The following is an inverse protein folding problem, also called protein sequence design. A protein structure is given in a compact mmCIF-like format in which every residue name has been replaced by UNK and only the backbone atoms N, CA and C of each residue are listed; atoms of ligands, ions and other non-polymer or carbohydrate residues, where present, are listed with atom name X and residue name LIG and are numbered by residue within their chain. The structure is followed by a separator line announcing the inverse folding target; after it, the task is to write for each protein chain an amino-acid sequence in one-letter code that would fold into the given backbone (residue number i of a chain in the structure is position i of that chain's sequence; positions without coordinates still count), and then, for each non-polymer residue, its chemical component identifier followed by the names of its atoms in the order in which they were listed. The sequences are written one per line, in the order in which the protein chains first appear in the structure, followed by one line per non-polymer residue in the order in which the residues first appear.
data_IF_265505451952
#
_entry.id   IF_265505451952
#
_cell.length_a   1.000
_cell.length_b   1.000
_cell.length_c   1.000
_cell.angle_alpha   90.00
_cell.angle_beta   90.00
_cell.angle_gamma   90.00
#
_symmetry.space_group_name_H-M   'P 1'
#
loop_
_entity.id
_entity.type
_entity.pdbx_description
1 polymer ?
#
# COMPACT_ATOMS: atom_id res chain seq x y z
N UNK A 1 1.46 31.92 27.52
CA UNK A 1 2.35 32.37 26.46
C UNK A 1 3.02 32.16 25.66
N UNK A 2 4.49 31.18 26.55
CA UNK A 2 5.25 29.91 25.90
C UNK A 2 4.57 28.98 25.05
N UNK A 3 3.61 28.41 25.06
CA UNK A 3 3.03 27.09 24.39
C UNK A 3 2.56 27.56 22.94
N UNK A 4 1.90 28.78 23.03
CA UNK A 4 1.60 29.96 21.57
C UNK A 4 2.94 29.34 21.02
N UNK A 5 3.70 30.30 21.29
CA UNK A 5 5.17 30.87 20.83
C UNK A 5 5.45 28.98 19.74
N UNK A 6 5.58 28.10 21.01
CA UNK A 6 5.95 26.88 20.54
C UNK A 6 5.55 26.24 19.64
N UNK A 7 3.42 26.17 19.64
CA UNK A 7 3.06 25.88 18.36
C UNK A 7 3.08 26.86 17.07
N UNK A 8 3.20 28.24 16.91
CA UNK A 8 3.27 29.11 15.59
C UNK A 8 4.88 28.40 14.99
N UNK A 9 5.74 28.54 16.27
CA UNK A 9 6.73 28.02 15.40
C UNK A 9 7.26 26.69 14.82
N UNK A 10 6.19 25.59 15.24
CA UNK A 10 6.31 24.27 14.48
C UNK A 10 5.40 24.50 13.44
N UNK A 11 4.04 25.57 13.19
CA UNK A 11 3.31 25.61 12.53
C UNK A 11 4.36 26.34 11.17
N UNK A 12 4.95 27.49 11.21
CA UNK A 12 6.50 27.68 10.07
C UNK A 12 7.12 26.71 9.96
N UNK A 13 7.30 25.73 10.56
CA UNK A 13 7.86 24.97 9.67
C UNK A 13 7.53 23.82 8.88
N UNK A 14 6.12 23.60 9.51
CA UNK A 14 5.17 22.52 8.45
C UNK A 14 4.96 23.44 7.39
N UNK A 15 5.01 24.88 7.71
CA UNK A 15 3.94 25.64 6.43
C UNK A 15 5.24 25.51 5.35
N UNK A 16 6.61 25.81 6.06
CA UNK A 16 8.19 25.88 4.89
C UNK A 16 8.50 24.67 4.62
N UNK A 17 7.96 23.33 5.15
CA UNK A 17 8.51 22.40 4.87
C UNK A 17 7.35 21.94 3.48
N UNK A 18 6.14 22.32 3.68
CA UNK A 18 5.50 21.87 2.46
C UNK A 18 5.65 22.93 1.15
N UNK A 19 5.72 23.87 1.56
CA UNK A 19 6.46 24.95 0.30
C UNK A 19 7.44 24.50 -0.44
N UNK A 20 8.34 23.74 0.08
CA UNK A 20 9.92 23.61 -0.70
C UNK A 20 9.76 22.01 -1.62
N UNK A 21 10.97 22.25 -2.21
CA UNK A 21 10.91 21.18 -3.37
C UNK A 21 10.67 19.71 -2.93
N UNK A 22 10.14 18.99 -3.70
CA UNK A 22 9.77 17.69 -3.27
C UNK A 22 11.04 16.76 -2.88
N UNK A 23 11.99 16.91 -4.25
CA UNK A 23 13.46 16.00 -3.86
C UNK A 23 14.11 16.32 -2.60
N UNK A 24 13.85 17.71 -1.57
CA UNK A 24 14.30 18.25 -0.60
C UNK A 24 13.53 17.43 0.42
N UNK A 25 12.05 17.51 0.59
CA UNK A 25 11.14 17.24 1.33
C UNK A 25 11.31 15.76 1.98
N UNK A 26 11.51 15.10 1.04
CA UNK A 26 12.42 13.72 1.17
C UNK A 26 13.29 12.84 1.64
N UNK A 27 14.55 14.34 2.08
CA UNK A 27 15.72 13.73 2.60
C UNK A 27 15.59 13.05 3.95
N UNK A 28 16.33 12.42 4.07
CA UNK A 28 16.17 11.66 5.97
C UNK A 28 16.51 12.85 6.90
N UNK A 29 17.48 13.59 6.51
CA UNK A 29 17.26 14.98 7.58
C UNK A 29 16.09 16.28 7.78
N UNK A 30 15.36 16.07 7.10
CA UNK A 30 14.62 16.84 6.53
C UNK A 30 13.21 16.01 7.28
N UNK A 31 12.57 14.81 6.64
CA UNK A 31 11.94 13.83 7.64
C UNK A 31 12.06 13.69 9.34
N UNK A 32 13.38 13.64 9.52
CA UNK A 32 14.10 13.64 10.74
C UNK A 32 12.84 14.63 11.63
N UNK A 33 13.50 15.96 10.96
CA UNK A 33 12.74 17.18 11.29
C UNK A 33 11.14 17.08 11.59
N UNK A 34 10.39 16.77 10.66
CA UNK A 34 9.50 16.42 10.78
C UNK A 34 8.45 15.66 11.81
N UNK A 35 9.44 14.67 11.93
CA UNK A 35 9.02 13.72 13.07
C UNK A 35 8.79 14.57 14.61
N UNK A 36 10.54 15.23 14.34
CA UNK A 36 10.69 15.78 15.87
C UNK A 36 9.84 17.13 15.85
N UNK A 37 8.86 17.37 14.85
CA UNK A 37 8.29 18.50 14.99
C UNK A 37 6.92 17.92 15.84
N UNK A 38 6.26 16.91 15.12
CA UNK A 38 5.00 15.82 15.47
C UNK A 38 4.98 15.58 16.96
N UNK A 39 6.15 14.99 17.46
CA UNK A 39 6.78 15.14 19.02
C UNK A 39 6.84 15.72 19.50
N UNK A 40 7.04 16.88 19.22
CA UNK A 40 6.91 18.27 19.97
C UNK A 40 5.67 18.61 20.29
N UNK A 41 4.90 19.14 18.96
CA UNK A 41 3.32 19.48 18.99
C UNK A 41 2.39 18.06 20.24
N UNK A 42 2.61 17.04 20.11
CA UNK A 42 1.89 16.29 21.10
C UNK A 42 2.08 16.66 22.22
N UNK A 43 3.27 17.02 22.62
CA UNK A 43 3.43 16.95 23.96
C UNK A 43 3.73 18.66 24.49
N UNK A 44 3.08 19.20 23.58
CA UNK A 44 2.24 20.57 24.24
C UNK A 44 1.81 20.74 25.37
N UNK A 45 1.36 19.21 25.50
CA UNK A 45 -0.33 19.99 26.62
C UNK A 45 0.01 18.62 27.99
N UNK A 46 1.31 18.10 27.59
CA UNK A 46 1.57 16.87 28.27
C UNK A 46 2.72 16.67 28.43
N UNK A 47 3.61 15.83 29.26
CA UNK A 47 5.32 15.17 29.22
C UNK A 47 5.36 14.81 27.44
N UNK A 48 6.23 15.20 26.87
CA UNK A 48 6.65 14.34 25.95
C UNK A 48 7.22 12.99 25.99
N UNK A 49 6.21 12.38 24.69
CA UNK A 49 6.15 10.97 24.88
C UNK A 49 7.32 10.04 25.01
N UNK A 50 7.93 9.08 26.09
CA UNK A 50 9.23 8.51 26.29
C UNK A 50 9.01 6.88 26.01
N UNK A 51 8.11 6.62 25.18
CA UNK A 51 8.40 5.04 24.59
C UNK A 51 9.32 4.90 23.24
N UNK A 52 9.69 4.18 23.32
CA UNK A 52 10.94 2.80 22.86
C UNK A 52 11.39 4.01 21.19
N UNK A 53 10.33 3.93 20.84
CA UNK A 53 10.77 4.79 19.10
C UNK A 53 10.80 6.35 19.14
N UNK A 54 10.34 7.52 20.47
CA UNK A 54 10.68 8.35 21.13
C UNK A 54 11.79 8.76 21.84
N UNK A 55 12.55 7.81 22.08
CA UNK A 55 13.80 7.76 22.81
C UNK A 55 14.69 7.83 21.67
N UNK A 56 14.49 6.72 20.30
CA UNK A 56 15.74 6.42 18.95
C UNK A 56 15.07 8.33 18.30
N UNK A 57 13.71 8.89 18.19
CA UNK A 57 14.18 9.96 18.18
C UNK A 57 14.50 10.98 18.75
N UNK A 58 14.82 11.05 19.63
CA UNK A 58 15.91 12.19 20.53
C UNK A 58 17.09 11.99 20.16
N UNK A 59 17.40 10.60 20.53
CA UNK A 59 18.79 10.25 19.85
C UNK A 59 18.70 10.76 18.66
N UNK A 60 18.41 11.26 17.92
CA UNK A 60 18.63 12.17 16.12
C UNK A 60 18.65 13.07 16.19
N UNK A 61 17.15 13.89 17.45
CA UNK A 61 16.52 15.27 16.98
C UNK A 61 17.22 16.14 18.42
N UNK A 62 17.12 15.86 19.24
CA UNK A 62 18.12 16.40 20.50
C UNK A 62 19.45 16.64 20.53
N UNK A 63 19.98 17.90 20.96
CA UNK A 63 21.48 17.77 21.55
C UNK A 63 22.06 17.36 22.36
N UNK A 64 23.03 16.61 22.35
CA UNK A 64 23.95 15.69 23.41
C UNK A 64 24.57 15.93 24.28
N UNK A 65 24.50 15.84 25.99
CA UNK A 65 24.98 16.08 26.81
C UNK A 65 26.39 15.50 27.14
N UNK A 66 27.42 15.20 27.56
CA UNK A 66 28.25 14.55 28.36
C UNK A 66 27.69 13.58 29.51
N UNK A 67 27.86 12.36 29.64
CA UNK A 67 27.17 11.73 30.65
C UNK A 67 27.96 11.54 31.62
N UNK A 68 29.29 11.80 31.87
CA UNK A 68 30.21 11.87 33.02
C UNK A 68 30.12 12.98 34.12
N UNK A 69 29.22 13.91 33.39
CA UNK A 69 28.94 14.79 34.69
C UNK A 69 27.39 15.51 34.48
N UNK A 70 26.58 15.26 33.78
CA UNK A 70 25.33 15.41 33.41
C UNK A 70 24.35 15.03 35.19
N UNK A 71 23.56 16.46 35.04
CA UNK A 71 22.22 16.45 36.14
C UNK A 71 21.39 15.27 35.72
N UNK A 72 21.01 13.97 36.27
CA UNK A 72 20.04 13.62 35.87
C UNK A 72 19.17 13.89 34.82
N UNK A 73 18.41 15.29 35.97
CA UNK A 73 17.61 15.66 35.46
C UNK A 73 17.08 16.49 34.32
N UNK A 74 18.32 16.76 33.72
CA UNK A 74 18.75 17.23 32.25
C UNK A 74 18.74 16.16 31.13
N UNK A 75 18.32 14.82 31.58
CA UNK A 75 18.77 14.19 30.45
C UNK A 75 17.20 13.70 30.27
N UNK A 76 17.23 13.35 28.55
CA UNK A 76 16.03 13.01 28.19
C UNK A 76 15.21 12.24 28.84
N UNK A 77 15.88 11.22 28.65
CA UNK A 77 15.38 9.92 29.56
C UNK A 77 16.67 9.43 30.54
N UNK A 78 16.36 8.57 31.53
CA UNK A 78 17.31 8.27 32.81
C UNK A 78 18.88 7.54 31.83
N UNK A 79 20.03 7.56 32.55
CA UNK A 79 20.49 6.40 31.76
C UNK A 79 20.20 5.06 32.41
N UNK A 80 20.17 3.96 31.44
CA UNK A 80 19.95 2.95 31.30
C UNK A 80 20.35 2.14 32.64
N UNK A 81 19.28 2.26 33.58
CA UNK A 81 19.93 0.96 35.04
C UNK A 81 19.76 0.23 34.07
N UNK A 82 20.87 -0.77 35.08
CA UNK A 82 20.98 -2.00 34.47
C UNK A 82 20.43 -3.16 34.67
N UNK A 83 19.09 -2.70 34.94
CA UNK A 83 18.27 -3.33 35.53
C UNK A 83 16.50 -3.26 35.28
N UNK A 84 16.39 -2.65 34.54
CA UNK A 84 14.91 -1.89 34.47
C UNK A 84 14.59 -1.62 33.54
N UNK A 85 15.75 -0.83 32.15
CA UNK A 85 15.54 -1.02 31.09
C UNK A 85 15.91 -2.49 30.08
N UNK A 86 15.49 -3.35 30.69
CA UNK A 86 15.48 -4.74 30.39
C UNK A 86 14.29 -4.77 28.57
N UNK A 87 15.66 -4.28 27.79
CA UNK A 87 15.89 -5.73 26.85
C UNK A 87 14.61 -6.36 27.00
N UNK A 88 13.41 -6.21 26.98
CA UNK A 88 12.13 -7.15 26.79
C UNK A 88 12.12 -7.05 24.97
N UNK A 89 13.09 -6.82 24.39
CA UNK A 89 12.61 -6.36 22.71
C UNK A 89 13.46 -7.01 21.64
N UNK A 90 14.75 -7.66 22.68
CA UNK A 90 16.11 -7.95 22.29
C UNK A 90 16.08 -9.40 21.39
N UNK A 91 16.33 -8.99 19.71
CA UNK A 91 16.12 -10.73 19.12
C UNK A 91 18.09 -10.19 18.82
N UNK A 92 18.54 -11.55 19.05
CA UNK A 92 20.16 -11.27 18.73
C UNK A 92 20.53 -11.35 17.23
N UNK A 93 19.60 -11.71 16.71
CA UNK A 93 20.47 -11.89 14.80
C UNK A 93 21.00 -11.11 13.94
N UNK A 94 20.82 -9.49 14.23
CA UNK A 94 21.73 -8.87 13.25
C UNK A 94 22.16 -7.42 13.97
N UNK A 95 23.28 -8.29 15.08
CA UNK A 95 24.62 -7.19 15.33
C UNK A 95 25.12 -6.51 14.53
N UNK A 96 25.20 -6.86 13.19
CA UNK A 96 26.36 -6.10 12.45
C UNK A 96 25.62 -4.94 11.67
N UNK A 97 24.41 -4.70 12.01
CA UNK A 97 23.73 -3.30 11.28
C UNK A 97 23.43 -2.45 12.79
N UNK A 98 23.89 -2.04 13.81
CA UNK A 98 23.32 -1.91 15.27
C UNK A 98 23.51 0.09 15.32
N UNK A 99 23.57 1.06 14.84
CA UNK A 99 24.08 1.94 14.87
C UNK A 99 23.23 3.00 16.09
N UNK A 100 22.51 2.61 16.81
CA UNK A 100 21.33 3.34 17.69
C UNK A 100 21.71 2.90 19.37
N UNK A 101 21.06 1.80 19.22
CA UNK A 101 20.96 1.28 20.50
C UNK A 101 22.11 0.84 21.62
N UNK A 102 23.36 0.51 20.74
CA UNK A 102 25.15 -0.04 21.27
C UNK A 102 25.19 1.86 21.94
N UNK A 103 25.36 2.95 21.64
CA UNK A 103 25.29 4.18 22.11
C UNK A 103 25.03 4.14 22.52
N UNK A 104 23.56 3.95 23.01
CA UNK A 104 22.96 4.17 24.68
C UNK A 104 23.25 3.90 25.69
N UNK A 105 23.87 2.04 25.77
CA UNK A 105 24.54 2.17 26.88
C UNK A 105 26.46 2.17 26.76
N UNK A 106 26.73 2.61 25.91
CA UNK A 106 28.10 2.63 25.86
C UNK A 106 28.86 4.34 25.72
N UNK A 107 27.94 5.08 25.03
CA UNK A 107 27.96 6.45 23.92
C UNK A 107 28.25 6.88 25.26
N UNK A 108 28.92 8.25 25.49
CA UNK A 108 29.77 9.35 26.60
C UNK A 108 28.85 10.27 26.61
N UNK A 109 27.71 10.56 25.51
CA UNK A 109 26.97 11.28 25.20
C UNK A 109 25.35 10.81 24.99
N UNK A 110 24.96 11.47 25.71
CA UNK A 110 23.20 11.14 25.87
C UNK A 110 22.41 12.94 25.52
N UNK A 111 20.72 12.39 24.86
CA UNK A 111 20.29 13.52 24.51
C UNK A 111 19.69 14.53 26.09
N UNK A 112 19.37 15.26 25.69
CA UNK A 112 19.62 16.23 27.22
C UNK A 112 18.38 17.68 26.79
N UNK A 113 17.92 17.49 27.92
CA UNK A 113 16.66 19.19 27.65
C UNK A 113 17.66 20.09 28.63
N UNK A 114 18.45 20.73 28.02
CA UNK A 114 19.40 22.00 28.27
C UNK A 114 18.43 22.97 29.07
N UNK A 115 18.91 23.30 30.55
CA UNK A 115 18.21 24.48 30.91
C UNK A 115 16.72 24.04 31.45
N UNK A 116 16.10 22.55 31.19
CA UNK A 116 15.06 22.06 31.58
C UNK A 116 13.89 22.29 30.23
N UNK A 117 14.48 22.98 29.52
CA UNK A 117 13.73 23.23 27.61
C UNK A 117 14.14 22.14 26.76
N UNK A 118 13.19 21.73 25.76
CA UNK A 118 13.65 20.85 24.89
C UNK A 118 13.98 21.59 23.72
N UNK A 119 15.51 21.76 23.36
CA UNK A 119 15.50 22.44 21.88
C UNK A 119 15.88 21.04 21.11
N UNK A 120 15.85 21.34 19.90
CA UNK A 120 16.13 20.72 18.69
C UNK A 120 17.41 20.60 18.36
N UNK A 121 18.34 19.78 17.75
CA UNK A 121 19.65 19.95 17.33
C UNK A 121 19.88 21.45 16.04
N UNK A 122 20.46 21.92 15.86
CA UNK A 122 20.87 23.20 14.87
C UNK A 122 19.68 22.88 13.56
N UNK A 123 18.94 23.49 13.45
CA UNK A 123 17.84 23.66 11.97
C UNK A 123 18.50 23.81 10.74
N UNK A 124 18.84 23.75 9.78
CA UNK A 124 18.80 24.41 8.35
C UNK A 124 18.33 25.30 8.07
N UNK A 125 18.02 26.47 7.56
CA UNK A 125 16.60 26.93 6.83
C UNK A 125 17.22 28.15 6.42
N UNK A 126 16.47 29.19 5.27
CA UNK A 126 16.90 30.01 4.61
C UNK A 126 17.23 30.20 2.89
N UNK A 127 17.29 30.69 1.97
CA UNK A 127 17.47 30.51 1.00
C UNK A 127 18.33 29.28 0.46
N UNK A 128 19.77 28.89 1.12
CA UNK A 128 20.14 28.06 0.58
C UNK A 128 19.60 26.55 1.79
N UNK A 129 18.43 26.94 2.11
CA UNK A 129 18.13 25.20 2.56
C UNK A 129 16.82 25.93 2.28
N UNK A 130 15.97 25.35 1.08
CA UNK A 130 14.45 25.53 1.30
C UNK A 130 13.55 24.75 1.76
N UNK A 131 14.07 23.62 2.07
CA UNK A 131 13.59 23.29 3.01
C UNK A 131 14.26 23.01 4.38
N UNK A 132 13.45 23.19 5.95
CA UNK A 132 13.89 23.61 6.86
C UNK A 132 14.26 21.24 7.39
N UNK A 133 15.74 21.48 7.76
CA UNK A 133 15.82 20.50 7.76
C UNK A 133 17.07 20.12 9.33
N UNK A 134 17.11 19.58 10.26
CA UNK A 134 18.14 19.18 10.62
C UNK A 134 19.70 19.04 10.31
N UNK A 135 20.77 19.30 10.89
CA UNK A 135 21.87 19.32 10.35
C UNK A 135 22.03 17.82 10.55
N UNK A 136 23.10 17.47 8.82
CA UNK A 136 23.47 16.01 8.78
C UNK A 136 24.71 16.03 9.66
N UNK A 137 24.29 15.33 11.39
CA UNK A 137 25.33 14.28 11.70
C UNK A 137 25.86 12.92 11.78
N UNK A 138 25.36 12.52 10.44
CA UNK A 138 25.48 11.27 10.32
C UNK A 138 24.52 10.36 10.79
N UNK A 139 23.62 11.22 11.96
CA UNK A 139 22.92 10.24 12.55
C UNK A 139 21.60 9.85 11.31
N UNK A 140 20.65 8.93 11.64
CA UNK A 140 19.41 8.20 10.96
C UNK A 140 19.04 7.31 12.00
N UNK A 141 17.59 8.14 11.61
CA UNK A 141 16.49 7.34 12.42
C UNK A 141 16.52 6.07 12.28
N UNK A 142 15.96 5.60 13.47
CA UNK A 142 16.03 3.77 13.25
C UNK A 142 14.42 3.61 12.65
N UNK A 143 14.84 2.44 11.84
CA UNK A 143 13.24 1.98 10.66
C UNK A 143 11.98 1.80 11.62
N UNK A 144 12.11 1.08 12.62
CA UNK A 144 10.93 1.05 13.48
C UNK A 144 10.50 2.66 13.89
N UNK A 145 11.01 3.27 14.48
CA UNK A 145 11.27 4.83 14.76
C UNK A 145 10.17 5.33 13.45
N UNK A 146 10.89 5.39 12.66
CA UNK A 146 10.36 6.08 11.09
C UNK A 146 9.56 5.45 11.27
N UNK A 147 8.79 4.53 10.58
CA UNK A 147 7.33 3.33 10.76
C UNK A 147 6.32 4.26 11.51
N UNK A 148 7.00 4.38 12.69
CA UNK A 148 6.29 4.62 14.04
C UNK A 148 5.50 6.15 13.88
N UNK A 149 6.04 7.15 13.42
CA UNK A 149 5.74 8.39 13.01
C UNK A 149 5.41 8.71 11.54
N UNK A 150 5.56 7.53 10.72
CA UNK A 150 5.31 8.22 9.64
C UNK A 150 4.34 6.91 8.79
N UNK A 151 3.75 5.58 9.52
CA UNK A 151 2.88 4.82 9.01
C UNK A 151 3.53 4.02 8.09
N UNK A 152 4.72 4.18 7.62
CA UNK A 152 5.09 3.22 6.52
C UNK A 152 6.66 2.94 6.49
N UNK A 153 7.46 2.49 5.75
CA UNK A 153 8.75 2.18 5.52
C UNK A 153 9.31 3.85 4.79
N UNK A 154 10.89 3.72 4.73
CA UNK A 154 11.15 4.94 4.36
C UNK A 154 11.05 4.90 2.82
N UNK A 155 11.01 3.91 1.94
CA UNK A 155 10.94 3.83 0.67
C UNK A 155 9.39 4.26 0.18
N UNK A 156 8.55 3.87 0.67
CA UNK A 156 7.20 4.42 0.74
C UNK A 156 6.55 5.91 1.08
N UNK A 157 7.09 6.20 1.85
CA UNK A 157 6.93 7.39 2.50
C UNK A 157 7.89 8.50 1.17
N UNK A 158 9.11 8.30 1.02
CA UNK A 158 9.89 8.98 -0.05
C UNK A 158 8.95 8.53 -1.93
N UNK A 159 8.42 7.37 -1.75
CA UNK A 159 7.91 6.92 -3.18
C UNK A 159 6.58 8.40 -2.78
N UNK A 160 5.63 8.24 -2.21
CA UNK A 160 4.73 9.18 -2.40
C UNK A 160 5.11 10.31 -2.24
N UNK A 161 5.83 10.92 -1.17
CA UNK A 161 6.63 12.62 -1.41
C UNK A 161 7.27 12.81 -3.15
N UNK A 162 8.01 12.30 -3.78
CA UNK A 162 8.74 11.90 -4.85
C UNK A 162 7.94 11.90 -5.91
N UNK A 163 6.29 11.22 -6.03
CA UNK A 163 5.39 11.23 -6.89
C UNK A 163 5.28 11.64 -7.90
N UNK A 164 5.50 13.11 -7.70
CA UNK A 164 5.53 14.46 -8.54
C UNK A 164 6.03 14.24 -9.39
N UNK A 165 7.53 13.93 -8.93
CA UNK A 165 8.49 13.51 -10.19
C UNK A 165 9.05 12.31 -10.39
N UNK A 166 8.92 11.41 -10.36
CA UNK A 166 9.30 9.88 -10.76
C UNK A 166 8.51 9.62 -12.07
N UNK A 167 9.26 10.14 -12.95
CA UNK A 167 8.71 9.96 -14.43
C UNK A 167 7.34 10.26 -14.87
N UNK A 168 7.18 11.62 -14.70
CA UNK A 168 5.92 12.00 -15.10
C UNK A 168 6.08 10.67 -17.12
N UNK A 169 4.99 10.28 -16.82
CA UNK A 169 4.90 9.25 -18.24
C UNK A 169 4.94 10.39 -19.79
N UNK A 170 5.51 10.03 -20.63
CA UNK A 170 5.47 10.97 -21.87
C UNK A 170 4.20 11.42 -22.34
N UNK A 171 2.89 10.51 -22.01
CA UNK A 171 1.74 10.70 -22.21
C UNK A 171 0.49 10.65 -20.91
N UNK A 172 0.00 11.69 -20.01
CA UNK A 172 -0.47 11.84 -19.02
C UNK A 172 -1.49 10.63 -18.70
N UNK A 173 -2.40 10.31 -19.69
CA UNK A 173 -3.04 9.07 -19.74
C UNK A 173 -2.65 7.86 -19.63
N UNK A 174 -1.30 7.58 -19.50
CA UNK A 174 -0.48 6.26 -19.63
C UNK A 174 -0.54 6.25 -18.31
N UNK A 175 -1.45 5.09 -17.13
CA UNK A 175 -0.99 4.60 -15.94
C UNK A 175 0.04 3.51 -16.08
N UNK A 176 1.05 3.37 -15.31
CA UNK A 176 2.25 2.16 -15.44
C UNK A 176 1.85 1.24 -14.93
N UNK A 177 0.98 0.03 -15.81
CA UNK A 177 0.99 -1.48 -15.01
C UNK A 177 1.84 -2.03 -14.62
N UNK A 178 3.35 -1.84 -14.41
CA UNK A 178 4.35 -2.37 -13.85
C UNK A 178 4.97 -2.44 -12.58
N UNK A 179 4.00 -1.76 -11.68
CA UNK A 179 4.00 -1.16 -10.37
C UNK A 179 3.90 -2.48 -9.24
N UNK A 180 4.84 -2.91 -8.56
CA UNK A 180 4.68 -4.03 -7.91
C UNK A 180 3.91 -4.57 -7.35
N UNK A 181 2.59 -3.49 -6.96
CA UNK A 181 1.67 -3.95 -5.98
C UNK A 181 0.64 -2.94 -6.62
N UNK A 182 -0.69 -3.50 -6.80
CA UNK A 182 -1.70 -2.42 -7.07
C UNK A 182 -1.82 -1.69 -5.53
N UNK A 183 -3.07 -0.59 -6.24
CA UNK A 183 -3.32 0.40 -5.34
C UNK A 183 -4.24 -0.52 -4.13
N UNK A 184 -4.39 -0.45 -2.76
CA UNK A 184 -5.23 -0.82 -1.80
C UNK A 184 -6.60 -0.28 -2.12
N UNK A 185 -7.64 -1.53 -2.11
CA UNK A 185 -9.38 -0.65 -1.75
C UNK A 185 -9.85 -0.02 -0.79
N UNK A 186 -9.86 0.83 -1.05
CA UNK A 186 -10.53 1.31 0.66
C UNK A 186 -11.97 1.96 -0.30
N UNK A 187 -13.05 1.28 0.90
CA UNK A 187 -14.49 1.48 0.77
C UNK A 187 -14.63 3.35 0.70
N UNK A 188 -14.45 3.88 -0.16
CA UNK A 188 -15.16 5.40 -0.15
C UNK A 188 -16.17 5.26 0.33
N UNK A 189 -17.14 4.91 0.72
CA UNK A 189 -18.17 5.22 1.48
C UNK A 189 -18.06 5.81 2.33
N UNK A 190 -17.06 5.61 3.14
CA UNK A 190 -16.51 5.90 4.63
C UNK A 190 -16.61 7.73 4.78
N UNK A 191 -16.19 8.18 3.29
CA UNK A 191 -16.09 9.93 3.48
C UNK A 191 -17.11 10.81 3.09
N UNK A 192 -18.28 10.14 3.16
CA UNK A 192 -19.40 11.38 2.81
C UNK A 192 -20.62 10.43 3.68
N UNK A 193 -20.58 9.35 4.72
CA UNK A 193 -22.01 9.17 5.11
C UNK A 193 -21.46 8.50 6.62
N UNK A 194 -22.10 8.59 7.77
CA UNK A 194 -21.74 8.04 9.21
C UNK A 194 -20.64 7.43 9.19
N UNK A 195 -19.72 7.45 9.93
CA UNK A 195 -18.39 6.56 10.22
C UNK A 195 -18.63 5.46 11.43
N UNK A 196 -19.73 5.05 11.62
CA UNK A 196 -20.25 4.41 12.32
C UNK A 196 -21.58 3.22 11.63
N UNK A 197 -21.65 3.19 10.52
CA UNK A 197 -22.20 2.40 9.40
C UNK A 197 -21.87 0.69 9.75
N UNK A 198 -22.03 -0.27 10.22
CA UNK A 198 -21.32 -1.34 9.29
C UNK A 198 -20.98 -1.58 7.95
N UNK A 199 -19.81 -2.05 7.59
CA UNK A 199 -19.16 -2.47 6.17
C UNK A 199 -20.78 -3.17 5.38
N UNK A 200 -21.04 -3.06 3.85
CA UNK A 200 -22.23 -3.79 3.62
C UNK A 200 -21.23 -4.93 3.38
N UNK A 201 -21.57 -6.22 3.58
CA UNK A 201 -20.81 -7.76 3.33
C UNK A 201 -21.91 -8.11 1.98
N UNK A 202 -21.17 -8.52 1.25
CA UNK A 202 -21.66 -9.13 -0.12
C UNK A 202 -21.72 -10.36 0.28
N UNK A 203 -21.36 -11.38 1.16
CA UNK A 203 -21.16 -12.99 1.32
C UNK A 203 -22.05 -12.89 2.76
N UNK A 204 -22.52 -14.22 2.70
CA UNK A 204 -23.25 -14.14 4.30
C UNK A 204 -22.87 -16.07 4.26
N UNK A 205 -21.74 -16.74 4.08
CA UNK A 205 -21.03 -17.88 4.27
C UNK A 205 -20.92 -18.33 5.94
N UNK A 206 -20.83 -16.99 6.67
CA UNK A 206 -20.70 -17.62 8.46
C UNK A 206 -22.12 -17.97 8.74
N UNK A 207 -23.20 -17.37 8.24
CA UNK A 207 -24.09 -18.01 8.38
C UNK A 207 -24.75 -19.61 7.96
N UNK A 208 -24.07 -20.00 7.09
CA UNK A 208 -23.74 -21.48 6.27
C UNK A 208 -23.11 -22.51 7.00
N UNK A 209 -22.65 -21.78 8.11
CA UNK A 209 -21.60 -22.54 8.89
C UNK A 209 -20.42 -22.86 8.87
N UNK A 210 -19.34 -22.38 7.11
CA UNK A 210 -18.49 -22.06 6.86
C UNK A 210 -17.63 -21.06 7.45
N UNK A 211 -16.32 -21.11 7.74
CA UNK A 211 -14.66 -20.28 8.36
C UNK A 211 -13.69 -20.22 8.04
N UNK A 212 -12.96 -19.68 7.80
CA UNK A 212 -11.37 -19.70 7.82
C UNK A 212 -11.02 -20.47 8.80
N UNK A 213 -9.99 -21.08 8.92
CA UNK A 213 -9.10 -21.56 9.57
C UNK A 213 -7.97 -20.57 10.59
N UNK A 214 -7.73 -20.57 11.97
CA UNK A 214 -7.43 -19.25 12.69
C UNK A 214 -6.16 -19.16 11.81
N UNK A 215 -5.65 -17.92 11.94
CA UNK A 215 -4.37 -17.91 11.51
C UNK A 215 -3.52 -18.55 12.40
N UNK A 216 -2.39 -19.26 11.66
CA UNK A 216 -1.46 -20.35 12.27
C UNK A 216 -0.28 -19.23 12.28
N UNK A 217 -0.40 -18.45 13.35
CA UNK A 217 0.40 -17.48 13.94
C UNK A 217 1.49 -18.75 14.59
N UNK A 218 2.61 -18.32 14.44
CA UNK A 218 3.67 -19.22 15.51
C UNK A 218 4.26 -18.31 15.96
N UNK A 219 3.34 -18.43 17.42
CA UNK A 219 3.34 -17.83 18.77
C UNK A 219 4.44 -18.01 19.14
N UNK A 220 5.71 -18.98 18.98
CA UNK A 220 6.78 -19.38 19.37
C UNK A 220 7.70 -17.66 19.47
N UNK A 221 8.33 -18.09 20.64
CA UNK A 221 9.18 -16.50 21.53
C UNK A 221 10.28 -16.23 21.02
N UNK A 222 10.53 -17.11 19.59
CA UNK A 222 12.26 -17.44 18.84
C UNK A 222 11.61 -17.39 17.19
N UNK A 223 10.11 -17.28 16.64
CA UNK A 223 10.38 -16.43 15.29
C UNK A 223 10.19 -15.11 15.69
N UNK A 224 11.46 -14.89 15.23
CA UNK A 224 11.62 -13.12 15.16
C UNK A 224 10.18 -12.73 13.47
N UNK A 225 9.55 -12.17 13.79
CA UNK A 225 8.74 -11.64 13.10
C UNK A 225 9.41 -10.79 11.99
N UNK A 226 9.53 -11.43 10.70
CA UNK A 226 9.71 -11.15 9.32
C UNK A 226 8.78 -9.90 9.28
N UNK A 227 9.56 -8.88 9.34
CA UNK A 227 8.72 -7.49 8.87
C UNK A 227 8.33 -7.54 7.59
N UNK A 228 8.29 -8.54 6.93
CA UNK A 228 7.48 -8.80 5.33
C UNK A 228 6.35 -8.98 5.86
N UNK A 229 5.41 -8.05 6.21
CA UNK A 229 3.89 -7.99 6.21
C UNK A 229 3.48 -9.16 4.72
N UNK A 230 3.21 -10.12 5.53
CA UNK A 230 2.79 -11.35 5.25
C UNK A 230 1.58 -11.28 4.60
N UNK A 231 1.44 -11.52 3.28
CA UNK A 231 -0.41 -11.72 2.67
C UNK A 231 -1.36 -12.13 3.52
N UNK A 232 -1.24 -13.21 4.71
CA UNK A 232 -1.81 -13.58 5.76
C UNK A 232 -2.44 -12.70 6.90
N UNK A 233 -1.48 -11.08 7.35
CA UNK A 233 -1.57 -10.27 8.16
C UNK A 233 -2.81 -9.36 7.01
N UNK A 234 -2.65 -9.39 6.20
CA UNK A 234 -3.75 -8.24 5.43
C UNK A 234 -5.07 -9.35 5.08
N UNK A 235 -5.50 -9.95 5.48
CA UNK A 235 -6.74 -10.77 5.08
C UNK A 235 -7.65 -11.52 6.52
N UNK A 236 -8.50 -10.81 6.96
CA UNK A 236 -9.69 -10.78 8.05
C UNK A 236 -9.61 -12.01 8.49
N UNK A 237 -10.27 -12.13 9.32
CA UNK A 237 -10.68 -13.26 10.21
C UNK A 237 -11.81 -13.80 9.88
N UNK A 238 -12.66 -13.14 9.70
CA UNK A 238 -14.51 -13.12 9.42
C UNK A 238 -14.25 -13.32 7.70
N UNK A 239 -14.68 -14.56 7.36
CA UNK A 239 -15.23 -15.16 5.79
C UNK A 239 -15.69 -14.22 4.98
N UNK A 240 -16.68 -13.62 5.41
CA UNK A 240 -17.25 -12.68 4.32
C UNK A 240 -16.72 -11.11 4.31
N UNK A 241 -16.34 -10.73 5.51
CA UNK A 241 -15.70 -9.64 5.71
C UNK A 241 -14.22 -10.00 4.34
N UNK A 242 -13.64 -11.43 4.64
CA UNK A 242 -11.90 -11.17 3.55
C UNK A 242 -12.94 -11.11 2.58
N UNK A 243 -13.78 -12.14 2.34
CA UNK A 243 -14.43 -12.32 0.94
C UNK A 243 -14.81 -11.64 0.21
N UNK A 244 -15.27 -10.69 0.59
CA UNK A 244 -16.04 -9.25 0.16
C UNK A 244 -14.97 -7.96 -0.18
N UNK A 245 -13.82 -8.20 0.61
CA UNK A 245 -12.95 -7.13 0.59
C UNK A 245 -11.86 -7.62 -0.76
N UNK A 246 -11.65 -9.05 -0.65
CA UNK A 246 -10.81 -9.83 -1.27
C UNK A 246 -11.59 -9.49 -3.21
N UNK A 247 -13.09 -9.79 -3.31
CA UNK A 247 -13.72 -9.29 -4.26
C UNK A 247 -14.10 -7.99 -5.43
N UNK A 248 -13.72 -6.33 -3.99
CA UNK A 248 -13.60 -5.71 -4.39
C UNK A 248 -12.37 -5.38 -4.79
N UNK A 249 -11.22 -5.62 -3.67
CA UNK A 249 -9.95 -5.68 -4.91
C UNK A 249 -9.76 -6.04 -6.21
N UNK A 250 -10.28 -7.16 -6.15
CA UNK A 250 -10.45 -7.91 -7.22
C UNK A 250 -10.91 -6.85 -8.54
N UNK A 251 -12.00 -6.64 -8.54
CA UNK A 251 -12.49 -5.26 -9.73
C UNK A 251 -11.41 -4.37 -9.75
N UNK A 252 -10.72 -3.40 -8.76
CA UNK A 252 -9.95 -2.55 -8.90
C UNK A 252 -8.46 -3.41 -9.16
N UNK A 253 -7.90 -4.19 -9.40
CA UNK A 253 -7.05 -5.08 -9.76
C UNK A 253 -6.64 -5.17 -11.06
N UNK A 254 -7.95 -5.62 -11.82
CA UNK A 254 -8.05 -6.43 -12.76
C UNK A 254 -8.17 -5.21 -13.58
N UNK A 255 -8.79 -3.59 -13.37
CA UNK A 255 -8.71 -2.50 -14.18
C UNK A 255 -7.12 -2.42 -14.04
N UNK A 256 -6.49 -1.99 -12.72
CA UNK A 256 -5.12 -1.51 -12.53
C UNK A 256 -3.99 -2.16 -13.61
N UNK A 257 -4.55 -3.59 -13.67
CA UNK A 257 -2.96 -4.27 -14.51
C UNK A 257 -3.85 -4.21 -15.64
N UNK A 258 -4.45 -3.57 -16.67
CA UNK A 258 -4.87 -3.29 -17.73
C UNK A 258 -3.47 -2.82 -18.73
N UNK A 259 -3.39 -3.43 -19.96
CA UNK A 259 -2.42 -3.25 -20.92
C UNK A 259 -2.36 -2.08 -21.28
N UNK A 260 -0.87 -1.25 -21.42
CA UNK A 260 -0.86 0.04 -22.62
C UNK A 260 -0.44 -0.55 -23.87
N UNK A 261 -0.34 0.60 -24.50
CA UNK A 261 -0.40 0.67 -25.73
C UNK A 261 1.38 0.38 -25.92
N UNK A 262 2.04 -0.26 -27.21
CA UNK A 262 3.43 0.10 -27.24
C UNK A 262 4.01 1.28 -27.57
N UNK A 263 4.92 1.60 -26.89
CA UNK A 263 5.68 2.75 -27.34
C UNK A 263 5.06 4.13 -25.77
N UNK A 264 6.56 4.74 -25.05
CA UNK A 264 6.60 5.38 -24.38
C UNK A 264 5.20 6.85 -24.51
N UNK A 265 4.71 7.17 -25.58
CA UNK A 265 3.73 8.28 -25.64
C UNK A 265 2.54 8.02 -26.19
N UNK A 266 2.05 6.38 -26.07
CA UNK A 266 1.08 6.55 -26.07
C UNK A 266 0.43 5.62 -25.28
N UNK A 267 -1.33 6.20 -24.93
CA UNK A 267 -1.90 6.31 -23.84
C UNK A 267 -2.30 4.47 -23.25
N UNK A 268 -2.87 4.40 -22.17
CA UNK A 268 -3.30 3.25 -22.04
C UNK A 268 -4.32 2.30 -22.51
N UNK A 269 -4.82 1.18 -22.81
CA UNK A 269 -6.05 0.64 -23.99
C UNK A 269 -7.60 1.03 -23.03
N UNK A 270 -7.47 1.37 -21.98
CA UNK A 270 -8.59 1.64 -21.10
C UNK A 270 -8.82 3.71 -21.62
N UNK A 271 -10.20 4.04 -21.31
CA UNK A 271 -10.37 5.01 -21.25
C UNK A 271 -10.06 6.20 -19.98
N UNK A 272 -10.46 4.92 -19.21
CA UNK A 272 -10.63 5.53 -17.74
C UNK A 272 -8.80 6.33 -17.46
N UNK A 273 -8.90 7.63 -16.71
CA UNK A 273 -7.87 8.25 -16.34
C UNK A 273 -7.80 7.33 -14.83
N UNK A 274 -6.61 7.84 -14.18
CA UNK A 274 -5.74 7.56 -12.82
C UNK A 274 -7.36 7.27 -11.89
N UNK A 275 -8.01 8.23 -11.69
CA UNK A 275 -8.92 8.52 -10.90
C UNK A 275 -10.10 7.49 -11.38
N UNK A 276 -10.40 7.38 -12.27
CA UNK A 276 -11.45 6.64 -12.87
C UNK A 276 -11.26 5.39 -12.43
N UNK A 277 -9.94 4.59 -12.38
CA UNK A 277 -9.77 3.50 -12.20
C UNK A 277 -9.44 3.10 -10.09
N UNK A 278 -9.78 4.37 -10.19
CA UNK A 278 -9.79 4.16 -8.32
C UNK A 278 -10.63 3.59 -7.61
N UNK A 279 -12.06 4.16 -9.17
CA UNK A 279 -13.34 4.14 -8.40
C UNK A 279 -13.95 2.81 -9.37
N UNK A 280 -13.62 2.18 -9.94
CA UNK A 280 -13.97 1.45 -10.82
C UNK A 280 -14.80 0.03 -9.69
N UNK A 281 -16.23 -0.23 -10.28
CA UNK A 281 -17.19 -0.72 -9.30
C UNK A 281 -17.60 -1.91 -10.52
N UNK A 282 -18.84 -3.16 -9.80
CA UNK A 282 -19.06 -3.93 -10.12
C UNK A 282 -20.20 -3.69 -11.64
N UNK A 283 -20.62 -2.12 -11.30
CA UNK A 283 -21.34 -1.96 -12.55
C UNK A 283 -20.19 -1.37 -13.63
N UNK A 284 -19.25 -1.16 -13.09
CA UNK A 284 -18.23 -0.87 -14.40
C UNK A 284 -17.63 -1.78 -15.24
N UNK A 285 -18.12 -3.40 -14.77
CA UNK A 285 -17.92 -4.52 -15.50
C UNK A 285 -19.28 -5.21 -15.88
N UNK A 286 -20.37 -4.74 -15.49
CA UNK A 286 -21.67 -5.18 -16.22
C UNK A 286 -22.17 -3.87 -16.75
N UNK A 287 -21.31 -3.06 -18.00
CA UNK A 287 -21.68 -1.94 -18.73
C UNK A 287 -21.29 -3.02 -20.01
N UNK A 288 -22.69 -2.58 -21.23
CA UNK A 288 -22.81 -3.35 -22.53
C UNK A 288 -21.90 -2.25 -23.55
N UNK A 289 -21.50 -0.99 -23.12
CA UNK A 289 -20.81 0.00 -23.88
C UNK A 289 -19.53 -0.64 -23.48
N UNK A 290 -18.48 -1.18 -24.23
CA UNK A 290 -17.25 -1.11 -23.85
C UNK A 290 -16.28 0.11 -24.30
N UNK A 291 -16.87 1.07 -25.27
CA UNK A 291 -16.34 2.36 -25.52
C UNK A 291 -16.37 3.35 -23.81
N UNK A 292 -17.19 2.74 -22.85
CA UNK A 292 -16.78 2.99 -21.51
C UNK A 292 -15.65 3.01 -20.96
N UNK A 293 -15.11 1.63 -21.33
CA UNK A 293 -14.07 1.17 -20.60
C UNK A 293 -12.98 1.30 -21.24
N UNK A 294 -12.85 1.04 -22.80
CA UNK A 294 -11.71 0.63 -23.52
C UNK A 294 -11.63 1.56 -24.57
N UNK A 295 -10.53 2.27 -25.19
CA UNK A 295 -10.71 2.99 -26.15
C UNK A 295 -10.10 2.20 -27.25
N UNK A 296 -9.37 1.15 -27.39
CA UNK A 296 -9.46 -0.72 -28.14
C UNK A 296 -9.51 -1.62 -27.73
N UNK A 297 -10.43 -2.71 -27.95
CA UNK A 297 -10.32 -4.17 -27.87
C UNK A 297 -10.67 -4.59 -28.88
N UNK A 298 -10.58 -6.02 -28.53
CA UNK A 298 -10.96 -7.38 -29.23
C UNK A 298 -11.65 -8.22 -28.41
N UNK A 299 -12.99 -8.41 -28.85
CA UNK A 299 -14.34 -9.07 -27.40
C UNK A 299 -14.71 -10.44 -28.75
N UNK A 300 -14.90 -11.32 -27.82
CA UNK A 300 -15.55 -12.43 -28.34
C UNK A 300 -16.72 -13.00 -27.42
N UNK A 301 -17.93 -13.40 -27.56
CA UNK A 301 -18.86 -13.98 -26.91
C UNK A 301 -18.13 -15.53 -26.56
N UNK A 302 -18.00 -15.35 -25.02
CA UNK A 302 -16.99 -16.66 -24.37
C UNK A 302 -18.60 -17.98 -24.57
N UNK A 303 -18.01 -19.36 -24.64
CA UNK A 303 -18.33 -20.47 -24.52
C UNK A 303 -18.48 -20.53 -23.02
N UNK A 304 -19.59 -21.46 -22.80
CA UNK A 304 -19.78 -21.49 -21.30
C UNK A 304 -18.68 -22.22 -20.81
N UNK A 305 -17.83 -23.21 -21.31
CA UNK A 305 -16.74 -23.80 -21.09
C UNK A 305 -15.25 -22.65 -21.17
N UNK A 306 -15.29 -21.84 -22.12
CA UNK A 306 -14.01 -20.76 -22.27
C UNK A 306 -14.83 -19.77 -20.97
N UNK A 307 -16.11 -19.32 -20.48
CA UNK A 307 -15.86 -18.47 -19.62
C UNK A 307 -15.88 -19.27 -18.12
N UNK A 308 -16.14 -20.38 -18.34
CA UNK A 308 -15.47 -20.90 -16.83
C UNK A 308 -13.90 -21.09 -16.73
N UNK A 309 -13.59 -21.44 -17.46
CA UNK A 309 -11.57 -21.57 -17.62
C UNK A 309 -11.45 -20.04 -17.23
N UNK A 310 -12.25 -18.75 -17.90
CA UNK A 310 -11.64 -17.68 -17.41
C UNK A 310 -11.77 -17.32 -16.13
N UNK A 311 -12.77 -17.88 -15.29
CA UNK A 311 -13.19 -17.79 -14.32
C UNK A 311 -12.15 -18.62 -13.00
N UNK A 312 -11.67 -19.73 -13.65
CA UNK A 312 -11.00 -20.91 -13.09
C UNK A 312 -9.40 -20.58 -13.04
N UNK A 313 -8.60 -19.80 -13.73
CA UNK A 313 -7.80 -19.21 -14.02
C UNK A 313 -7.29 -17.36 -13.00
N UNK A 314 -8.70 -16.90 -13.29
CA UNK A 314 -8.59 -15.72 -11.80
C UNK A 314 -8.37 -16.00 -10.51
N UNK A 315 -9.70 -17.03 -9.71
CA UNK A 315 -10.29 -17.97 -9.08
C UNK A 315 -9.34 -18.98 -9.67
N UNK A 316 -8.44 -19.77 -8.83
CA UNK A 316 -7.88 -20.69 -8.96
C UNK A 316 -8.09 -21.65 -7.59
N UNK A 317 -8.67 -23.20 -7.72
CA UNK A 317 -8.92 -23.94 -7.01
C UNK A 317 -8.00 -24.12 -5.90
N UNK A 318 -8.25 -24.33 -4.52
CA UNK A 318 -7.40 -24.72 -3.74
C UNK A 318 -6.53 -25.96 -4.00
N UNK A 319 -4.91 -25.77 -3.81
CA UNK A 319 -3.86 -26.39 -4.18
C UNK A 319 -3.47 -26.48 -5.43
N UNK A 320 -4.22 -25.49 -6.47
CA UNK A 320 -3.80 -25.40 -7.68
C UNK A 320 -2.42 -24.51 -7.91
N UNK A 321 -1.25 -24.75 -8.79
CA UNK A 321 -0.58 -24.15 -9.15
C UNK A 321 -0.40 -23.07 -10.81
N UNK A 322 0.21 -22.13 -10.38
CA UNK A 322 -0.08 -21.66 -11.99
C UNK A 322 1.71 -22.37 -12.33
N UNK A 323 1.61 -23.04 -13.38
CA UNK A 323 2.80 -23.52 -13.86
C UNK A 323 3.40 -23.07 -14.78
N UNK A 324 3.05 -21.58 -15.74
CA UNK A 324 3.59 -21.44 -16.59
C UNK A 324 5.49 -20.73 -15.97
N UNK A 325 6.15 -20.25 -16.79
CA UNK A 325 7.49 -19.90 -16.54
C UNK A 325 7.43 -18.66 -16.29
N UNK A 326 6.31 -17.56 -17.12
CA UNK A 326 6.38 -15.96 -17.31
C UNK A 326 5.21 -15.96 -17.04
N UNK A 327 5.06 -16.00 -15.18
CA UNK A 327 3.51 -15.41 -14.82
C UNK A 327 3.73 -13.97 -14.95
N UNK A 328 2.64 -13.36 -15.59
CA UNK A 328 2.63 -11.83 -15.82
C UNK A 328 1.03 -12.07 -15.15
N UNK A 329 1.33 -10.12 -14.54
CA UNK A 329 -0.15 -9.21 -13.48
C UNK A 329 -0.44 -10.48 -12.35
N UNK A 330 -0.58 -11.67 -12.03
CA UNK A 330 -0.96 -12.37 -11.64
C UNK A 330 -0.81 -12.13 -9.64
N UNK A 331 0.82 -12.51 -9.87
CA UNK A 331 1.89 -12.07 -8.41
C UNK A 331 1.63 -10.64 -7.99
N UNK A 332 1.52 -9.69 -9.03
CA UNK A 332 1.48 -8.33 -8.64
C UNK A 332 -0.12 -7.92 -7.79
N UNK A 333 -0.76 -8.66 -8.38
CA UNK A 333 -2.13 -8.47 -8.06
C UNK A 333 -2.85 -8.85 -6.61
N UNK A 334 -2.92 -7.83 -5.53
CA UNK A 334 -3.41 -7.89 -4.30
C UNK A 334 -4.19 -9.61 -4.08
N UNK A 335 -5.43 -8.74 -4.71
CA UNK A 335 -6.23 -9.84 -4.54
C UNK A 335 -6.15 -11.04 -4.68
N UNK A 336 -5.42 -11.41 -5.92
CA UNK A 336 -4.90 -12.97 -6.04
C UNK A 336 -4.23 -13.25 -4.94
N UNK A 337 -3.00 -12.27 -4.35
CA UNK A 337 -2.29 -12.33 -3.01
C UNK A 337 -3.40 -12.91 -1.84
N UNK A 338 -4.12 -12.52 -1.73
CA UNK A 338 -5.35 -12.68 -0.22
C UNK A 338 -5.96 -13.57 -0.74
N UNK A 339 -7.02 -14.11 -1.99
CA UNK A 339 -7.21 -14.72 -2.41
C UNK A 339 -6.30 -16.52 -1.67
N UNK A 340 -4.85 -16.44 -2.38
CA UNK A 340 -4.54 -17.71 -2.02
C UNK A 340 -4.07 -17.75 -0.44
N UNK A 341 -3.91 -16.62 0.21
CA UNK A 341 -3.69 -16.39 1.72
C UNK A 341 -5.47 -17.00 2.33
N UNK A 342 -6.46 -16.85 1.62
CA UNK A 342 -7.67 -17.25 2.02
C UNK A 342 -7.79 -18.91 1.52
N UNK A 343 -7.26 -19.57 0.85
CA UNK A 343 -7.16 -21.21 0.58
C UNK A 343 -6.74 -21.80 1.36
N UNK A 344 -5.34 -21.26 1.66
CA UNK A 344 -4.52 -21.72 2.56
C UNK A 344 -5.45 -21.57 4.08
N UNK A 345 -5.80 -21.21 4.58
CA UNK A 345 -6.83 -20.90 5.52
C UNK A 345 -8.03 -21.60 5.66
N UNK A 346 -8.32 -21.91 4.61
CA UNK A 346 -10.49 -22.86 4.41
C UNK A 346 -10.08 -24.07 3.99
N UNK A 347 -10.69 -24.94 4.43
CA UNK A 347 -11.21 -26.18 4.13
C UNK A 347 -11.69 -26.51 2.95
N UNK A 348 -11.38 -27.81 1.95
CA UNK A 348 -11.60 -27.70 0.81
C UNK A 348 -13.22 -27.59 0.89
N UNK A 349 -14.02 -27.90 1.63
CA UNK A 349 -15.28 -27.85 1.24
C UNK A 349 -15.70 -26.67 1.55
N UNK A 350 -15.00 -25.78 2.39
CA UNK A 350 -15.21 -24.05 2.32
C UNK A 350 -15.05 -23.11 1.23
N UNK A 351 -13.54 -23.64 0.66
CA UNK A 351 -12.85 -23.16 -0.41
C UNK A 351 -13.75 -23.37 -1.66
N UNK A 352 -14.13 -24.25 -2.03
CA UNK A 352 -15.43 -24.80 -2.72
C UNK A 352 -16.67 -24.04 -2.97
N UNK A 353 -16.82 -23.48 -1.52
CA UNK A 353 -18.43 -22.59 -1.29
C UNK A 353 -17.70 -21.37 -1.71
N UNK A 354 -16.68 -20.86 -1.03
CA UNK A 354 -16.02 -19.68 -1.93
C UNK A 354 -16.19 -19.31 -3.13
N UNK A 355 -15.43 -20.52 -4.01
CA UNK A 355 -15.83 -20.19 -5.34
C UNK A 355 -16.88 -20.15 -5.66
N UNK A 356 -17.88 -20.92 -5.56
CA UNK A 356 -19.08 -21.26 -5.75
C UNK A 356 -20.15 -19.36 -5.72
N UNK A 357 -20.25 -19.00 -4.62
CA UNK A 357 -20.61 -17.67 -4.39
C UNK A 357 -19.99 -16.72 -5.56
N UNK A 358 -18.39 -16.48 -5.00
CA UNK A 358 -17.94 -16.03 -6.35
C UNK A 358 -17.94 -16.17 -7.79
N UNK A 359 -18.31 -17.36 -8.21
CA UNK A 359 -19.22 -17.64 -9.10
C UNK A 359 -20.09 -16.76 -9.87
N UNK A 360 -21.01 -17.00 -9.45
CA UNK A 360 -22.86 -16.57 -9.34
C UNK A 360 -22.29 -14.94 -9.66
N UNK A 361 -21.73 -13.72 -8.67
CA UNK A 361 -20.85 -12.89 -9.60
C UNK A 361 -20.25 -13.07 -10.04
N UNK A 362 -19.29 -13.43 -10.50
CA UNK A 362 -18.92 -13.59 -11.48
C UNK A 362 -19.51 -13.04 -13.21
N UNK A 363 -20.58 -13.87 -12.95
CA UNK A 363 -21.55 -14.18 -14.19
C UNK A 363 -22.42 -13.30 -14.42
N UNK A 364 -22.57 -12.22 -13.34
CA UNK A 364 -23.76 -11.55 -13.67
C UNK A 364 -22.49 -10.38 -14.51
N UNK A 365 -21.28 -10.20 -14.56
CA UNK A 365 -20.06 -9.24 -15.30
C UNK A 365 -21.00 -9.41 -16.77
N UNK A 366 -20.69 -8.70 -17.32
CA UNK A 366 -21.11 -8.42 -18.68
C UNK A 366 -19.34 -8.67 -19.48
N UNK A 367 -18.44 -8.49 -19.00
CA UNK A 367 -17.31 -8.90 -20.06
C UNK A 367 -16.20 -8.86 -18.86
N UNK A 368 -15.10 -9.75 -18.96
CA UNK A 368 -14.02 -10.00 -18.29
C UNK A 368 -12.58 -10.58 -19.15
N UNK A 369 -11.12 -9.72 -18.57
CA UNK A 369 -9.99 -10.38 -19.52
C UNK A 369 -10.27 -11.49 -20.54
N UNK A 370 -9.55 -11.66 -21.10
CA UNK A 370 -9.46 -13.28 -21.81
C UNK A 370 -8.19 -14.17 -21.07
N UNK A 371 -8.78 -13.75 -19.85
CA UNK A 371 -7.44 -14.89 -19.07
C UNK A 371 -6.83 -15.82 -19.26
N UNK A 372 -5.34 -15.96 -19.56
CA UNK A 372 -4.57 -17.38 -19.85
C UNK A 372 -3.99 -17.90 -18.18
N UNK A 373 -3.26 -18.82 -18.00
CA UNK A 373 -2.19 -18.96 -17.40
C UNK A 373 -1.04 -18.46 -17.04
N UNK A 374 -0.54 -17.44 -18.08
CA UNK A 374 0.97 -16.88 -18.25
C UNK A 374 0.30 -15.30 -17.94
N UNK A 375 -0.68 -15.33 -18.04
CA UNK A 375 -0.90 -13.78 -18.08
C UNK A 375 -3.00 -13.12 -17.44
N UNK A 376 -3.32 -12.28 -16.76
CA UNK A 376 -4.66 -12.10 -17.00
C UNK A 376 -5.09 -11.06 -18.20
N UNK A 377 -4.31 -10.14 -18.66
CA UNK A 377 -4.50 -9.71 -20.14
C UNK A 377 -3.74 -10.11 -21.15
N UNK A 378 -4.33 -10.86 -22.15
CA UNK A 378 -3.50 -10.98 -23.24
C UNK A 378 -3.45 -9.63 -24.68
N UNK A 379 -2.66 -9.05 -24.96
CA UNK A 379 -2.72 -8.13 -26.23
C UNK A 379 -2.06 -8.85 -27.00
N UNK A 380 -3.47 -9.44 -28.25
CA UNK A 380 -2.27 -9.84 -29.54
C UNK A 380 -3.79 -9.93 -30.27
N UNK A 381 -3.30 -9.59 -31.82
CA UNK A 381 -4.52 -9.66 -32.77
C UNK A 381 -5.15 -10.95 -33.33
N UNK A 382 -6.56 -11.74 -32.96
CA UNK A 382 -6.48 -13.05 -33.00
C UNK A 382 -8.18 -12.75 -34.38
N UNK A 383 -8.33 -13.31 -35.03
CA UNK A 383 -9.73 -13.38 -36.18
C UNK A 383 -10.82 -13.92 -35.58
N UNK A 384 -10.40 -14.75 -34.67
CA UNK A 384 -11.65 -15.34 -34.04
C UNK A 384 -12.29 -14.42 -33.41
N UNK A 385 -11.78 -12.78 -32.72
CA UNK A 385 -12.41 -12.11 -32.34
C UNK A 385 -12.53 -11.18 -32.97
N UNK A 386 -14.17 -10.27 -32.73
CA UNK A 386 -14.24 -9.32 -33.30
C UNK A 386 -13.85 -7.72 -32.58
N UNK A 387 -13.89 -7.24 -33.51
CA UNK A 387 -12.97 -5.41 -33.11
C UNK A 387 -14.02 -4.08 -33.65
N UNK A 388 -14.57 -3.65 -32.41
CA UNK A 388 -15.50 -2.66 -33.19
C UNK A 388 -15.56 -0.97 -32.43
N UNK A 389 -13.55 -0.93 -32.55
CA UNK A 389 -13.30 0.61 -32.30
C UNK A 389 -12.95 1.23 -33.77
N UNK A 390 -13.44 0.67 -34.68
CA UNK A 390 -12.85 1.57 -36.11
C UNK A 390 -11.01 1.57 -36.21
N UNK A 391 -10.27 1.47 -35.06
CA UNK A 391 -8.94 1.26 -35.24
C UNK A 391 -8.88 -0.24 -36.35
N UNK A 392 -7.56 -0.01 -36.56
CA UNK A 392 -7.52 -1.19 -38.39
C UNK A 392 -7.66 -2.64 -37.04
N UNK A 393 -8.24 -3.20 -37.76
CA UNK A 393 -8.97 -4.87 -37.02
C UNK A 393 -7.39 -5.28 -36.69
N UNK A 394 -6.03 -5.36 -37.43
CA UNK A 394 -5.14 -6.07 -37.19
C UNK A 394 -4.15 -5.76 -36.37
N UNK A 395 -4.11 -4.69 -35.75
CA UNK A 395 -3.67 -3.99 -34.37
C UNK A 395 -4.07 -4.90 -33.23
N UNK A 396 -3.10 -5.29 -32.59
CA UNK A 396 -2.84 -5.86 -31.70
C UNK A 396 -3.47 -5.49 -30.45
N UNK A 397 -4.18 -5.47 -29.58
CA UNK A 397 -5.24 -4.75 -28.67
C UNK A 397 -5.56 -6.08 -27.72
N UNK A 398 -6.17 -5.59 -26.77
CA UNK A 398 -6.24 -6.64 -25.52
C UNK A 398 -7.62 -7.11 -25.92
N UNK A 399 -7.51 -8.44 -25.62
CA UNK A 399 -8.71 -9.74 -25.89
C UNK A 399 -9.37 -9.45 -24.38
N UNK A 400 -11.02 -9.96 -25.03
CA UNK A 400 -11.79 -9.59 -23.79
C UNK A 400 -13.03 -10.84 -23.84
N UNK A 401 -13.25 -11.48 -23.23
CA UNK A 401 -14.55 -12.00 -23.20
C UNK A 401 -16.35 -11.84 -22.65
N UNK A 402 -16.47 -11.65 -23.55
CA UNK A 402 -18.34 -11.45 -23.31
C UNK A 402 -18.98 -12.65 -22.26
N UNK A 403 -19.60 -12.48 -21.33
CA UNK A 403 -20.19 -13.45 -20.73
C UNK A 403 -21.48 -14.25 -21.78
N UNK A 404 -21.37 -15.73 -21.16
CA UNK A 404 -22.17 -16.55 -22.34
C UNK A 404 -23.55 -16.25 -21.87
N UNK A 405 -24.52 -15.91 -23.03
CA UNK A 405 -25.78 -15.16 -22.81
C UNK A 405 -26.20 -13.74 -23.22
N UNK A 406 -24.85 -13.03 -22.70
CA UNK A 406 -25.29 -11.41 -23.41
C UNK A 406 -25.00 -11.25 -24.52
N UNK A 407 -25.76 -10.40 -25.24
CA UNK A 407 -25.97 -10.48 -26.75
C UNK A 407 -24.68 -9.28 -26.84
N UNK A 408 -24.33 -8.95 -28.39
CA UNK A 408 -22.89 -8.53 -28.73
C UNK A 408 -22.85 -6.96 -27.98
N UNK A 409 -21.36 -6.95 -27.19
CA UNK A 409 -21.01 -5.46 -27.12
C UNK A 409 -21.59 -4.31 -28.17
N UNK A 410 -21.99 -2.97 -27.77
CA UNK A 410 -22.21 -1.76 -28.21
C UNK A 410 -20.83 -0.82 -28.32
N UNK A 411 -20.39 -0.14 -29.32
CA UNK A 411 -19.55 0.74 -29.21
C UNK A 411 -19.96 2.06 -29.20
N UNK A 412 -20.42 2.87 -28.45
CA UNK A 412 -20.57 4.41 -28.35
C UNK A 412 -19.84 5.01 -28.19
N UNK A 413 -18.40 5.44 -28.46
CA UNK A 413 -17.63 6.55 -27.40
C UNK A 413 -18.20 7.75 -27.10
N UNK A 414 -18.39 8.04 -25.72
CA UNK A 414 -18.86 9.45 -25.34
C UNK A 414 -18.31 10.59 -26.13
N UNK A 415 -18.83 11.17 -26.79
CA UNK A 415 -18.53 12.51 -27.27
C UNK A 415 -17.90 13.56 -26.99
#
# INVERSE_FOLDING_TARGET
GVRAYRVLACKLLFDWFSEGPEHLRSTPVALMLVAALVWLVNGLHATPDKGANSKRLMDVALPHISRLNANPDLLAYGTPTKDDDVASDWSTDDEFNMPANRRRVEGETSPGYAQGMVFLRRICCGEKNPVPRLVNSGATLHPKAFKYFFGGDKDIVMQDLVSDEVARPSNPDRVSNKKKHTPIYFDHAEDDAEQDAPPTLLFHLRNQGFQLLPKVSDEGEDVQGDDDFTTDDLCKDDIDEALTEVYHQFILDITSKAPNEHGAGNPSYLSLDVNARRHVTEKTYMEQNLACYFRDCQWKIASKLEWTEIFDRLWPRKGFTLTANNIQNFRQSRYYCYWRAMLKRSQESTANRMRVELKKKFDDFYFMPWAHSDRIWKSRYKGSFTKSSGIDPKKACPLVAICPGKGPPTWNPAL
#
